data_IF_934512431300
#
_entry.id   IF_934512431300
#
_cell.length_a   1.000
_cell.length_b   1.000
_cell.length_c   1.000
_cell.angle_alpha   90.00
_cell.angle_beta   90.00
_cell.angle_gamma   90.00
#
_symmetry.space_group_name_H-M   'P 1'
#
loop_
_entity.id
_entity.type
_entity.pdbx_description
1 polymer ?
#
# COMPACT_ATOMS: atom_id res chain seq x y z
N UNK A 1 23.12 58.51 -18.82
CA UNK A 1 24.76 58.21 -18.94
C UNK A 1 26.14 57.65 -18.51
N UNK A 2 26.43 56.49 -19.11
CA UNK A 2 27.69 55.54 -18.58
C UNK A 2 28.75 56.58 -18.05
N UNK A 3 29.50 56.21 -17.61
CA UNK A 3 30.19 54.91 -16.42
C UNK A 3 31.00 55.16 -15.12
N UNK A 4 31.30 54.23 -14.13
CA UNK A 4 33.04 54.16 -14.02
C UNK A 4 32.66 53.10 -13.12
N UNK A 5 32.83 51.73 -12.99
CA UNK A 5 34.21 50.29 -12.66
C UNK A 5 34.51 50.46 -11.29
N UNK A 6 34.66 49.67 -10.83
CA UNK A 6 35.43 49.05 -9.85
C UNK A 6 35.40 47.62 -10.10
N UNK A 7 36.67 47.24 -10.06
CA UNK A 7 37.74 45.78 -11.06
C UNK A 7 37.42 44.64 -9.98
N UNK A 8 37.53 43.98 -11.19
CA UNK A 8 37.45 42.40 -10.59
C UNK A 8 39.27 42.36 -10.69
N UNK A 9 39.51 41.62 -9.80
CA UNK A 9 40.99 40.73 -9.16
C UNK A 9 41.20 39.59 -9.18
N UNK A 10 41.42 38.68 -10.09
CA UNK A 10 41.80 37.65 -9.90
C UNK A 10 42.86 37.24 -9.87
N UNK A 11 43.61 36.72 -9.25
CA UNK A 11 45.22 36.06 -8.63
C UNK A 11 45.06 34.76 -8.25
N UNK A 12 45.85 33.87 -8.61
CA UNK A 12 46.77 33.93 -9.41
C UNK A 12 47.79 32.36 -8.82
N UNK A 13 47.82 31.34 -9.81
CA UNK A 13 48.62 30.31 -10.11
C UNK A 13 50.15 29.82 -9.19
N UNK A 14 49.97 28.56 -8.75
CA UNK A 14 50.86 27.70 -8.67
C UNK A 14 50.81 25.87 -8.63
N UNK A 15 51.28 25.25 -9.46
CA UNK A 15 52.02 24.96 -10.39
C UNK A 15 53.11 23.91 -9.32
N UNK A 16 53.33 22.95 -9.65
CA UNK A 16 54.56 22.08 -8.82
C UNK A 16 54.66 20.87 -9.86
N UNK A 17 56.22 20.72 -11.23
CA UNK A 17 56.29 19.74 -12.07
C UNK A 17 56.73 18.55 -11.76
N UNK A 18 56.29 17.54 -12.81
CA UNK A 18 56.68 16.33 -12.75
C UNK A 18 58.43 15.61 -13.29
N UNK A 19 58.84 14.64 -12.54
CA UNK A 19 58.99 13.64 -12.94
C UNK A 19 60.79 13.56 -13.14
N UNK A 20 61.91 12.28 -12.67
CA UNK A 20 61.41 11.06 -13.41
C UNK A 20 62.20 9.87 -12.45
N UNK A 21 61.82 8.33 -13.31
CA UNK A 21 62.86 7.39 -12.79
C UNK A 21 63.19 6.61 -11.94
N UNK A 22 62.37 5.31 -11.92
CA UNK A 22 63.67 4.02 -12.29
C UNK A 22 62.10 2.68 -11.98
N UNK A 23 62.48 1.70 -12.65
CA UNK A 23 62.47 0.37 -12.86
C UNK A 23 63.96 -0.68 -12.81
N UNK A 24 64.06 -1.67 -13.01
CA UNK A 24 63.12 -2.83 -12.00
C UNK A 24 64.49 -4.03 -11.16
N UNK A 25 63.95 -4.48 -10.66
CA UNK A 25 64.92 -5.65 -9.98
C UNK A 25 64.04 -6.99 -10.32
N UNK A 26 64.20 -7.63 -10.88
CA UNK A 26 64.66 -9.31 -11.53
C UNK A 26 64.81 -9.98 -10.39
N UNK A 27 64.01 -10.83 -9.97
CA UNK A 27 64.54 -12.66 -9.30
C UNK A 27 63.60 -13.46 -9.85
N UNK A 28 64.64 -14.33 -10.48
CA UNK A 28 64.41 -15.28 -10.74
C UNK A 28 64.41 -16.62 -10.29
N UNK A 29 63.72 -17.61 -10.41
CA UNK A 29 63.94 -19.37 -10.00
C UNK A 29 63.19 -20.32 -10.75
N UNK A 30 63.70 -21.01 -11.41
CA UNK A 30 63.23 -22.01 -12.35
C UNK A 30 62.51 -22.89 -11.68
N UNK A 31 61.76 -23.64 -12.68
CA UNK A 31 60.99 -25.02 -12.76
C UNK A 31 61.20 -26.17 -12.33
N UNK A 32 60.31 -27.17 -11.50
CA UNK A 32 60.14 -28.43 -11.13
C UNK A 32 58.81 -28.39 -11.88
N UNK A 33 58.38 -29.76 -13.13
CA UNK A 33 57.34 -29.84 -13.43
C UNK A 33 57.19 -31.63 -12.14
N UNK A 34 56.33 -32.11 -12.41
CA UNK A 34 55.43 -33.07 -12.02
C UNK A 34 53.40 -33.45 -11.70
N UNK A 35 53.04 -34.15 -12.52
CA UNK A 35 52.40 -35.03 -12.11
C UNK A 35 51.18 -34.60 -11.42
N UNK A 36 49.37 -34.63 -12.72
CA UNK A 36 48.73 -35.48 -12.45
C UNK A 36 47.75 -35.62 -10.50
N UNK A 37 47.11 -35.63 -10.21
CA UNK A 37 46.13 -36.45 -10.01
C UNK A 37 44.64 -35.47 -9.36
N UNK A 38 43.75 -35.34 -9.89
CA UNK A 38 42.24 -34.54 -9.66
C UNK A 38 41.85 -35.71 -8.54
N UNK A 39 41.22 -35.37 -7.01
CA UNK A 39 40.47 -36.29 -6.25
C UNK A 39 38.77 -35.48 -6.79
N UNK A 40 38.23 -36.80 -7.49
CA UNK A 40 36.75 -36.29 -7.60
C UNK A 40 36.55 -36.69 -6.45
N UNK A 41 35.49 -36.12 -5.27
CA UNK A 41 34.94 -36.27 -3.88
C UNK A 41 33.32 -36.36 -4.10
N UNK A 42 33.44 -37.86 -3.91
CA UNK A 42 31.89 -38.25 -3.61
C UNK A 42 31.39 -38.13 -2.48
N UNK A 43 30.44 -37.03 -2.40
CA UNK A 43 29.97 -37.19 -0.87
C UNK A 43 28.79 -37.61 -1.11
N UNK A 44 28.04 -38.38 -2.03
CA UNK A 44 26.46 -39.04 -1.73
C UNK A 44 27.39 -40.26 -1.37
N UNK A 45 27.95 -41.27 -1.28
CA UNK A 45 27.91 -42.48 -0.75
C UNK A 45 28.11 -42.64 0.73
N UNK A 46 28.94 -41.50 1.57
CA UNK A 46 28.14 -42.20 2.49
C UNK A 46 28.09 -41.94 3.46
N UNK A 47 26.77 -41.01 3.56
CA UNK A 47 25.24 -41.10 4.21
C UNK A 47 24.52 -42.18 4.03
N UNK A 48 24.45 -42.35 2.87
CA UNK A 48 23.83 -43.54 2.58
C UNK A 48 23.82 -44.80 3.27
N UNK A 49 25.20 -45.19 3.60
CA UNK A 49 26.10 -46.09 3.88
C UNK A 49 25.64 -46.55 5.61
N UNK A 50 25.98 -45.32 6.17
CA UNK A 50 26.08 -44.83 7.84
C UNK A 50 23.66 -45.79 7.87
N UNK A 51 23.30 -44.93 7.08
CA UNK A 51 21.88 -45.17 7.18
C UNK A 51 21.12 -46.52 7.42
N UNK A 52 21.47 -47.27 6.56
CA UNK A 52 21.47 -48.69 5.96
C UNK A 52 22.03 -49.96 6.99
N UNK A 53 23.07 -49.39 7.53
CA UNK A 53 23.94 -49.62 8.80
C UNK A 53 23.27 -49.60 9.97
N UNK A 54 22.04 -48.67 10.41
CA UNK A 54 21.95 -48.35 11.51
C UNK A 54 20.65 -48.98 11.56
N UNK A 55 19.48 -49.10 9.95
CA UNK A 55 18.73 -49.68 10.26
C UNK A 55 18.21 -51.66 10.49
N UNK A 56 19.53 -51.85 10.71
CA UNK A 56 19.65 -53.57 10.58
C UNK A 56 20.06 -53.74 12.22
N UNK A 57 19.92 -52.81 13.11
CA UNK A 57 20.03 -52.85 14.42
C UNK A 57 18.79 -53.06 15.06
N UNK A 58 18.94 -53.94 16.12
CA UNK A 58 17.62 -53.94 16.99
C UNK A 58 16.86 -52.99 17.53
N UNK A 59 17.73 -51.65 17.57
CA UNK A 59 17.42 -50.06 17.95
C UNK A 59 16.92 -49.63 16.40
N UNK A 60 16.96 -49.41 15.87
CA UNK A 60 16.96 -49.06 14.17
C UNK A 60 15.08 -49.64 13.70
N UNK A 61 14.99 -50.68 14.12
CA UNK A 61 13.70 -51.34 13.45
C UNK A 61 12.75 -50.77 14.83
N UNK A 62 13.56 -50.96 16.32
CA UNK A 62 12.38 -49.93 16.71
C UNK A 62 11.91 -48.65 16.83
N UNK A 63 12.98 -47.96 16.61
CA UNK A 63 12.76 -46.37 16.02
C UNK A 63 11.81 -46.10 14.87
N UNK A 64 12.05 -47.06 13.80
CA UNK A 64 11.02 -47.21 12.80
C UNK A 64 9.72 -47.40 12.96
N UNK A 65 9.20 -48.59 13.64
CA UNK A 65 8.35 -48.76 14.28
C UNK A 65 7.71 -47.96 15.39
N UNK A 66 8.22 -46.98 16.08
CA UNK A 66 7.67 -45.59 16.49
C UNK A 66 7.47 -44.78 15.96
N UNK A 67 7.79 -44.27 14.63
CA UNK A 67 8.02 -43.30 13.75
C UNK A 67 6.76 -43.75 12.87
N UNK A 68 6.50 -44.77 12.83
CA UNK A 68 6.07 -45.28 11.92
C UNK A 68 4.21 -45.38 12.29
N UNK A 69 4.59 -45.76 13.79
CA UNK A 69 3.46 -45.42 14.71
C UNK A 69 2.77 -44.15 14.88
N UNK A 70 3.57 -43.21 15.05
CA UNK A 70 3.31 -41.73 15.81
C UNK A 70 2.91 -40.83 14.17
N UNK A 71 3.28 -41.28 13.04
CA UNK A 71 2.51 -41.34 11.57
C UNK A 71 1.42 -41.71 11.64
N UNK A 72 1.14 -43.15 12.04
CA UNK A 72 -0.62 -43.33 12.35
C UNK A 72 -1.29 -42.51 12.99
N UNK A 73 -0.81 -42.29 13.70
CA UNK A 73 -1.26 -41.53 15.32
C UNK A 73 -2.04 -40.48 14.08
N UNK A 74 -1.73 -39.69 13.64
CA UNK A 74 -1.44 -38.26 12.89
C UNK A 74 -2.37 -38.49 11.86
N UNK A 75 -2.52 -39.95 11.27
CA UNK A 75 -3.49 -39.77 10.07
C UNK A 75 -4.65 -40.45 10.26
N UNK A 76 -4.85 -41.73 10.95
CA UNK A 76 -5.90 -42.43 12.52
C UNK A 76 -6.53 -40.95 12.64
N UNK A 77 -7.05 -40.36 12.67
CA UNK A 77 -7.77 -39.24 13.70
C UNK A 77 -9.33 -39.68 12.50
N UNK A 78 -9.95 -40.38 13.46
CA UNK A 78 -11.64 -40.42 13.14
C UNK A 78 -12.15 -39.42 11.67
N UNK A 79 -12.67 -40.27 11.22
CA UNK A 79 -13.30 -39.88 9.91
C UNK A 79 -14.96 -39.81 10.87
N UNK A 80 -15.57 -39.19 10.60
CA UNK A 80 -16.75 -39.68 11.10
C UNK A 80 -17.47 -39.75 9.96
N UNK A 81 -17.95 -41.02 9.94
CA UNK A 81 -18.81 -41.73 8.89
C UNK A 81 -20.38 -40.70 8.65
N UNK A 82 -20.31 -40.27 7.57
CA UNK A 82 -21.49 -39.32 7.13
C UNK A 82 -22.27 -40.42 6.70
N UNK A 83 -23.45 -40.83 7.36
CA UNK A 83 -24.03 -41.66 7.17
C UNK A 83 -25.20 -41.17 6.00
N UNK A 84 -25.31 -41.60 5.03
CA UNK A 84 -26.44 -41.86 3.46
C UNK A 84 -27.41 -41.62 3.95
N UNK A 85 -28.24 -40.88 5.07
CA UNK A 85 -29.81 -41.39 5.06
C UNK A 85 -30.63 -40.07 4.12
N UNK A 86 -31.19 -41.28 2.87
CA UNK A 86 -31.60 -40.51 1.61
C UNK A 86 -33.49 -39.96 2.46
N UNK A 87 -33.56 -39.13 2.89
CA UNK A 87 -34.20 -38.48 3.57
C UNK A 87 -35.24 -37.50 2.23
N UNK A 88 -36.36 -38.35 1.93
CA UNK A 88 -37.42 -37.70 1.07
C UNK A 88 -38.22 -36.43 1.17
N UNK A 89 -37.77 -35.67 0.06
CA UNK A 89 -37.87 -34.05 0.54
C UNK A 89 -39.53 -34.01 -0.54
N UNK A 90 -40.53 -33.35 -0.05
CA UNK A 90 -41.80 -33.61 -0.99
C UNK A 90 -41.79 -32.04 -1.97
N UNK A 91 -42.12 -32.25 -2.83
CA UNK A 91 -42.21 -31.16 -3.82
C UNK A 91 -42.86 -30.07 -3.62
N UNK A 92 -42.53 -28.89 -2.69
CA UNK A 92 -43.24 -27.63 -2.75
C UNK A 92 -42.58 -26.45 -2.13
N UNK A 93 -41.61 -25.62 -3.92
CA UNK A 93 -42.00 -24.44 -3.44
C UNK A 93 -41.16 -23.34 -4.21
N UNK A 94 -41.26 -23.98 -5.42
CA UNK A 94 -40.58 -23.27 -6.51
C UNK A 94 -40.34 -21.92 -6.59
N UNK A 95 -39.10 -21.50 -5.88
CA UNK A 95 -38.51 -20.08 -6.11
C UNK A 95 -38.25 -19.68 -7.64
N UNK A 96 -38.63 -18.57 -8.19
CA UNK A 96 -39.39 -17.88 -9.48
C UNK A 96 -37.60 -17.55 -9.29
N UNK A 97 -36.76 -17.90 -10.83
CA UNK A 97 -35.48 -16.85 -11.23
C UNK A 97 -35.65 -15.35 -11.82
N UNK A 98 -37.06 -14.76 -11.97
CA UNK A 98 -36.91 -13.42 -12.46
C UNK A 98 -36.75 -12.60 -11.36
N UNK A 99 -36.58 -12.62 -9.90
CA UNK A 99 -36.32 -11.16 -9.67
C UNK A 99 -35.01 -11.27 -8.50
N UNK A 100 -34.02 -11.20 -9.30
CA UNK A 100 -32.54 -10.71 -8.92
C UNK A 100 -32.67 -9.32 -9.15
N UNK A 101 -33.07 -8.60 -8.70
CA UNK A 101 -32.69 -6.78 -8.62
C UNK A 101 -31.46 -6.71 -8.62
N UNK A 102 -30.97 -5.69 -9.61
CA UNK A 102 -29.23 -5.64 -9.84
C UNK A 102 -28.95 -4.89 -8.25
N UNK A 103 -27.61 -5.01 -7.79
CA UNK A 103 -27.10 -5.12 -7.09
C UNK A 103 -26.92 -2.99 -6.47
N UNK A 104 -27.74 -2.76 -6.15
CA UNK A 104 -28.03 -0.85 -5.75
C UNK A 104 -26.97 -0.84 -4.64
N UNK A 105 -26.26 -0.06 -4.78
CA UNK A 105 -25.49 0.82 -3.78
C UNK A 105 -26.15 1.42 -2.48
N UNK A 106 -25.70 1.77 -1.58
CA UNK A 106 -26.31 2.43 -0.86
C UNK A 106 -26.38 3.76 -1.61
N UNK A 107 -27.63 4.44 -1.72
CA UNK A 107 -27.78 5.60 -2.53
C UNK A 107 -27.56 6.74 -1.12
N UNK A 108 -27.61 6.04 -0.28
CA UNK A 108 -27.68 6.79 0.97
C UNK A 108 -25.89 7.51 1.58
N UNK A 109 -24.89 6.89 1.02
CA UNK A 109 -23.40 7.42 0.91
C UNK A 109 -23.22 8.23 -0.31
N UNK A 110 -24.30 8.41 -1.33
CA UNK A 110 -23.51 9.00 -2.36
C UNK A 110 -24.89 10.38 -2.36
N UNK A 111 -26.01 11.07 -1.71
CA UNK A 111 -26.41 12.02 -1.90
C UNK A 111 -25.59 13.39 -1.53
N UNK A 112 -24.50 13.61 -2.17
CA UNK A 112 -24.21 14.70 -1.83
C UNK A 112 -24.27 15.45 -3.35
N UNK A 113 -25.38 17.08 -3.49
CA UNK A 113 -26.28 17.26 -4.47
C UNK A 113 -25.12 18.25 -5.39
N UNK A 114 -23.79 17.53 -6.12
CA UNK A 114 -22.74 18.13 -6.70
C UNK A 114 -22.43 17.49 -7.91
N UNK A 115 -23.34 16.72 -8.33
CA UNK A 115 -22.95 16.25 -9.93
C UNK A 115 -23.54 16.73 -10.47
N UNK A 116 -24.22 17.66 -10.49
CA UNK A 116 -24.63 18.45 -11.59
C UNK A 116 -23.44 19.59 -12.07
N UNK A 117 -22.19 19.35 -12.20
CA UNK A 117 -21.27 19.84 -13.07
C UNK A 117 -20.87 19.80 -14.34
N UNK A 118 -21.27 19.16 -15.72
CA UNK A 118 -20.93 19.27 -16.95
C UNK A 118 -21.24 20.89 -17.27
N UNK A 119 -20.41 21.66 -17.67
CA UNK A 119 -20.67 22.73 -18.62
C UNK A 119 -21.86 23.71 -18.06
N UNK A 120 -22.01 24.87 -17.85
CA UNK A 120 -22.31 25.87 -18.59
C UNK A 120 -22.27 26.85 -17.54
N UNK A 121 -21.64 28.01 -19.10
CA UNK A 121 -21.19 29.20 -18.77
C UNK A 121 -21.93 30.06 -18.70
N UNK A 122 -22.14 30.71 -17.17
CA UNK A 122 -22.57 31.77 -16.69
C UNK A 122 -22.31 32.39 -15.89
N UNK A 123 -21.78 33.97 -16.92
CA UNK A 123 -21.31 34.99 -16.00
C UNK A 123 -22.12 35.57 -15.07
N UNK A 124 -21.93 35.51 -13.99
CA UNK A 124 -22.49 36.17 -12.64
C UNK A 124 -21.09 36.71 -12.03
N UNK A 125 -21.01 38.30 -12.13
CA UNK A 125 -20.21 38.63 -11.27
C UNK A 125 -20.59 38.76 -9.94
N UNK A 126 -19.53 38.17 -8.77
CA UNK A 126 -19.33 37.79 -7.68
C UNK A 126 -18.00 38.01 -7.20
N UNK A 127 -17.61 38.88 -6.63
CA UNK A 127 -16.12 39.02 -5.94
C UNK A 127 -15.95 38.02 -5.20
N UNK A 128 -15.15 36.68 -6.06
CA UNK A 128 -14.41 35.73 -5.55
C UNK A 128 -13.02 35.99 -5.50
N UNK A 129 -12.66 35.69 -4.36
CA UNK A 129 -10.64 35.41 -4.32
C UNK A 129 -9.78 34.43 -5.68
N UNK A 130 -8.75 35.11 -5.95
CA UNK A 130 -8.24 34.85 -7.25
C UNK A 130 -8.61 33.20 -7.26
N UNK A 131 -8.92 32.85 -8.27
CA UNK A 131 -9.17 31.33 -8.49
C UNK A 131 -8.05 31.12 -8.64
N UNK A 132 -7.03 30.08 -7.61
CA UNK A 132 -5.59 29.69 -7.88
C UNK A 132 -5.89 28.42 -9.33
N UNK A 133 -5.19 28.93 -10.42
CA UNK A 133 -5.51 28.69 -11.44
C UNK A 133 -4.91 26.72 -11.52
N UNK A 134 -3.75 26.95 -10.56
CA UNK A 134 -3.03 25.51 -10.09
C UNK A 134 -4.15 24.38 -9.54
N UNK A 135 -4.82 24.85 -8.90
CA UNK A 135 -5.63 24.16 -7.96
C UNK A 135 -6.84 23.50 -9.26
N UNK A 136 -7.71 24.52 -9.99
CA UNK A 136 -8.78 24.25 -10.86
C UNK A 136 -8.00 23.42 -12.17
N UNK A 137 -6.93 23.19 -12.25
CA UNK A 137 -6.53 22.56 -12.90
C UNK A 137 -6.22 20.89 -12.51
N UNK A 138 -5.79 21.03 -11.66
CA UNK A 138 -5.72 19.40 -10.55
C UNK A 138 -6.96 18.91 -10.14
N UNK A 139 -7.61 19.41 -9.75
CA UNK A 139 -9.13 19.25 -9.32
C UNK A 139 -10.49 19.33 -9.87
N UNK A 140 -10.08 20.36 -10.66
CA UNK A 140 -11.48 20.97 -11.54
C UNK A 140 -12.07 21.63 -10.20
N UNK A 141 -11.55 22.58 -9.44
CA UNK A 141 -12.46 22.57 -8.00
C UNK A 141 -11.17 24.24 -7.77
N UNK A 142 -12.51 25.44 -7.10
CA UNK A 142 -11.27 26.40 -6.78
C UNK A 142 -10.38 25.75 -5.45
N UNK A 143 -10.53 25.11 -4.79
CA UNK A 143 -9.96 24.20 -4.08
C UNK A 143 -9.19 23.07 -4.08
N UNK A 144 -8.34 22.67 -3.82
CA UNK A 144 -7.92 20.68 -4.18
C UNK A 144 -7.95 20.33 -2.33
N UNK A 145 -8.53 19.03 -2.61
CA UNK A 145 -8.60 18.43 -1.47
C UNK A 145 -8.59 17.52 -1.27
N UNK A 146 -7.40 16.35 -0.87
CA UNK A 146 -6.90 15.36 -1.45
C UNK A 146 -7.07 14.25 0.20
N UNK A 147 -7.06 13.17 -0.03
CA UNK A 147 -6.63 12.05 0.74
C UNK A 147 -6.02 11.08 0.21
N UNK A 148 -4.66 10.97 0.98
CA UNK A 148 -3.94 10.37 0.27
C UNK A 148 -3.09 9.26 0.95
N UNK A 149 -3.45 7.61 0.62
CA UNK A 149 -3.17 6.73 1.33
C UNK A 149 -1.42 6.80 1.40
N UNK A 150 -0.92 6.94 2.18
CA UNK A 150 0.75 7.11 2.63
C UNK A 150 1.14 5.87 2.89
N UNK A 151 0.29 4.93 3.17
CA UNK A 151 0.81 3.49 3.59
C UNK A 151 -0.52 2.90 3.72
N UNK A 152 -0.30 1.08 3.04
CA UNK A 152 -1.57 0.33 3.43
C UNK A 152 -0.48 -0.67 3.89
N UNK A 153 -1.18 -1.31 5.17
CA UNK A 153 0.03 -2.36 6.14
C UNK A 153 -0.98 -4.01 5.53
N UNK A 154 -1.12 -4.27 4.06
CA UNK A 154 -1.48 -5.30 3.60
C UNK A 154 -0.21 -5.84 2.46
N UNK A 155 -0.94 -7.10 1.97
CA UNK A 155 -0.36 -7.90 1.39
C UNK A 155 -1.53 -7.47 0.03
N UNK A 156 -0.82 -7.56 -1.24
CA UNK A 156 -1.39 -7.34 -2.30
C UNK A 156 -2.99 -7.28 -2.39
N UNK A 157 -3.25 -8.51 -2.58
CA UNK A 157 -4.61 -8.82 -3.01
C UNK A 157 -5.65 -7.82 -2.02
N UNK A 158 -5.12 -7.95 -0.65
CA UNK A 158 -6.29 -7.37 0.46
C UNK A 158 -5.25 -5.81 0.47
N UNK A 159 -4.44 -5.22 0.00
CA UNK A 159 -4.34 -3.79 -0.02
C UNK A 159 -4.88 -2.86 -1.24
N UNK A 160 -5.05 -3.85 -2.15
CA UNK A 160 -5.86 -3.62 -3.71
C UNK A 160 -7.51 -2.94 -2.38
N UNK A 161 -8.27 -4.30 -1.96
CA UNK A 161 -9.41 -4.18 -1.65
C UNK A 161 -9.68 -2.83 -0.70
N UNK A 162 -8.61 -2.81 0.45
CA UNK A 162 -8.47 -1.51 1.31
C UNK A 162 -8.52 -0.43 0.33
N UNK A 163 -7.64 -0.14 -0.46
CA UNK A 163 -7.26 1.29 -1.15
C UNK A 163 -8.92 1.39 -2.18
N UNK A 164 -9.39 0.50 -2.50
CA UNK A 164 -10.48 0.51 -3.32
C UNK A 164 -11.87 1.05 -1.70
N UNK A 165 -11.58 0.96 -0.36
CA UNK A 165 -12.49 1.56 0.75
C UNK A 165 -11.87 2.99 0.66
N UNK A 166 -10.77 3.34 1.01
CA UNK A 166 -10.46 4.46 0.99
C UNK A 166 -10.74 5.39 -0.54
N UNK A 167 -10.66 4.92 -1.42
CA UNK A 167 -11.26 6.08 -2.54
C UNK A 167 -12.73 6.12 -2.36
N UNK A 168 -13.72 5.14 -1.72
CA UNK A 168 -14.94 5.65 -1.09
C UNK A 168 -14.62 6.13 -0.13
N UNK A 169 -14.12 6.11 0.95
CA UNK A 169 -13.95 7.25 2.04
C UNK A 169 -13.25 8.35 1.57
N UNK A 170 -12.60 8.70 0.45
CA UNK A 170 -12.10 10.25 0.01
C UNK A 170 -13.62 11.00 -0.96
N UNK A 171 -14.27 10.02 -1.36
CA UNK A 171 -15.42 10.31 -2.07
C UNK A 171 -16.47 10.91 -0.90
N UNK A 172 -16.69 10.12 0.57
CA UNK A 172 -17.40 10.46 1.32
C UNK A 172 -16.99 12.01 2.08
N UNK A 173 -15.49 11.91 1.85
CA UNK A 173 -15.20 13.17 2.27
C UNK A 173 -15.06 14.33 1.51
N UNK A 174 -15.74 14.11 0.75
CA UNK A 174 -15.26 14.98 -0.69
C UNK A 174 -13.71 15.37 -1.18
N UNK A 175 -12.98 14.00 -1.17
CA UNK A 175 -11.44 14.50 -1.39
C UNK A 175 -11.41 13.62 -2.50
N UNK A 176 -10.09 14.07 -3.81
CA UNK A 176 -9.78 13.46 -4.54
C UNK A 176 -8.82 12.53 -4.14
N UNK A 177 -8.64 11.27 -3.79
CA UNK A 177 -7.98 10.23 -3.47
C UNK A 177 -6.66 10.45 -4.31
N UNK A 178 -5.32 9.89 -3.66
CA UNK A 178 -4.24 9.77 -4.86
C UNK A 178 -3.39 8.53 -4.70
N UNK A 179 -3.26 8.29 -5.76
CA UNK A 179 -2.89 7.01 -6.22
C UNK A 179 -1.55 6.70 -5.66
N UNK A 180 -1.52 5.93 -4.46
CA UNK A 180 0.19 5.88 -3.97
C UNK A 180 0.89 4.87 -5.07
N UNK A 181 2.42 5.15 -4.82
CA UNK A 181 3.21 4.01 -5.73
C UNK A 181 3.34 2.26 -5.22
N UNK A 182 3.31 1.67 -6.45
CA UNK A 182 3.63 0.20 -5.87
C UNK A 182 4.80 -0.30 -5.82
N UNK A 183 5.23 -1.20 -5.26
CA UNK A 183 6.33 -2.07 -5.04
C UNK A 183 6.35 -3.12 -4.21
N UNK A 184 6.74 -4.57 -4.75
CA UNK A 184 6.74 -6.39 -3.94
C UNK A 184 5.40 -6.03 -3.09
N UNK A 185 4.12 -5.85 -3.82
CA UNK A 185 2.95 -5.75 -3.52
C UNK A 185 2.23 -5.18 -2.56
N UNK A 186 3.22 -4.02 -1.96
CA UNK A 186 2.85 -3.16 -1.04
C UNK A 186 2.19 -1.59 -2.30
N UNK A 187 1.26 -1.13 -1.36
CA UNK A 187 0.56 0.35 -1.45
C UNK A 187 1.26 1.56 -0.43
N UNK A 188 2.12 2.07 -0.93
CA UNK A 188 2.66 3.60 0.04
C UNK A 188 2.91 4.15 -0.79
N UNK A 189 3.35 5.32 -0.38
CA UNK A 189 4.03 6.39 -0.57
C UNK A 189 5.52 6.42 -0.90
N UNK A 190 6.27 5.68 0.00
CA UNK A 190 7.50 5.58 -0.42
C UNK A 190 7.53 4.32 -1.44
N UNK A 191 7.10 3.52 -1.81
CA UNK A 191 7.24 2.73 -3.30
C UNK A 191 7.93 3.16 -4.48
N UNK A 192 8.49 2.66 -5.21
CA UNK A 192 9.52 2.99 -5.98
C UNK A 192 8.71 3.05 -7.23
N UNK A 193 7.32 2.08 -7.67
CA UNK A 193 7.49 2.66 -9.13
C UNK A 193 5.77 2.98 -8.58
N UNK A 194 5.18 3.64 -10.15
CA UNK A 194 4.36 4.91 -9.81
C UNK A 194 3.11 3.48 -9.82
N UNK A 195 1.74 4.17 -9.62
CA UNK A 195 0.67 3.08 -9.80
C UNK A 195 0.61 2.50 -10.96
N UNK A 196 0.31 3.28 -12.23
CA UNK A 196 0.03 2.87 -13.32
C UNK A 196 1.13 1.83 -13.98
N UNK A 197 2.48 1.76 -13.45
CA UNK A 197 3.02 0.88 -13.58
C UNK A 197 3.15 -0.72 -13.17
N UNK A 198 2.10 -0.69 -12.15
CA UNK A 198 1.73 -2.02 -11.89
C UNK A 198 0.20 -2.32 -11.95
N UNK A 199 -0.82 -1.10 -12.12
CA UNK A 199 -2.69 -1.39 -11.88
C UNK A 199 -3.13 -0.72 -12.93
N UNK A 200 -4.29 -0.91 -13.22
CA UNK A 200 -4.36 -0.01 -14.67
C UNK A 200 -5.59 0.76 -13.90
N UNK A 201 -6.07 2.24 -14.27
CA UNK A 201 -6.82 2.98 -13.69
C UNK A 201 -8.38 2.73 -14.20
N UNK A 202 -8.53 1.83 -14.80
CA UNK A 202 -9.65 1.25 -15.44
C UNK A 202 -11.14 1.12 -14.30
N UNK A 203 -10.58 0.34 -13.41
CA UNK A 203 -11.65 0.23 -12.50
C UNK A 203 -11.82 1.40 -11.49
N UNK A 204 -11.18 2.31 -11.64
CA UNK A 204 -11.54 3.70 -10.90
C UNK A 204 -11.80 4.55 -11.93
N UNK A 205 -11.89 4.36 -13.29
CA UNK A 205 -12.42 5.26 -13.95
C UNK A 205 -14.21 4.74 -14.35
N UNK A 206 -14.79 3.46 -14.29
CA UNK A 206 -15.92 3.26 -14.11
C UNK A 206 -16.42 3.84 -12.19
N UNK A 207 -15.56 3.85 -11.64
CA UNK A 207 -16.09 4.45 -10.14
C UNK A 207 -16.46 6.03 -10.43
N UNK A 208 -16.24 6.58 -11.08
CA UNK A 208 -16.03 8.25 -11.24
C UNK A 208 -17.57 8.77 -11.49
N UNK A 209 -18.61 7.58 -11.82
CA UNK A 209 -19.78 8.04 -11.77
C UNK A 209 -20.06 8.11 -10.16
N UNK A 210 -20.11 7.51 -9.50
CA UNK A 210 -20.09 7.81 -7.99
C UNK A 210 -19.22 8.67 -7.38
N UNK A 211 -18.80 9.75 -7.82
CA UNK A 211 -18.08 10.72 -7.14
C UNK A 211 -16.91 10.39 -6.94
N UNK A 212 -16.04 9.35 -7.16
CA UNK A 212 -14.45 8.90 -6.83
C UNK A 212 -13.68 9.97 -7.88
N UNK A 213 -12.62 10.73 -7.31
CA UNK A 213 -11.75 11.46 -8.38
C UNK A 213 -10.63 11.33 -7.89
N UNK A 214 -9.60 10.76 -8.82
CA UNK A 214 -8.48 10.48 -8.32
C UNK A 214 -7.04 11.47 -8.97
N UNK A 215 -5.94 11.00 -8.23
CA UNK A 215 -4.63 12.01 -9.15
C UNK A 215 -3.39 11.37 -8.84
N UNK A 216 -2.28 11.17 -9.78
CA UNK A 216 -1.16 9.99 -8.93
C UNK A 216 -0.19 10.45 -8.24
N UNK A 217 0.72 10.33 -7.30
CA UNK A 217 1.15 10.49 -6.31
C UNK A 217 2.44 11.91 -6.66
N UNK A 218 2.53 11.45 -8.39
CA UNK A 218 3.46 12.52 -9.09
C UNK A 218 2.36 13.61 -9.90
N UNK A 219 1.44 13.71 -10.31
CA UNK A 219 0.55 14.48 -9.88
C UNK A 219 0.30 15.66 -8.82
N UNK A 220 0.42 15.21 -7.57
CA UNK A 220 0.51 15.64 -6.34
C UNK A 220 1.37 16.27 -6.19
N UNK A 221 2.57 15.75 -6.16
CA UNK A 221 4.03 16.38 -6.29
C UNK A 221 3.88 17.57 -7.54
N UNK A 222 3.66 17.54 -8.01
CA UNK A 222 4.02 18.63 -9.28
C UNK A 222 2.82 19.50 -8.58
N UNK A 223 1.43 19.52 -8.83
CA UNK A 223 0.84 20.08 -8.08
C UNK A 223 1.35 21.11 -6.66
N UNK A 224 1.70 20.55 -5.61
CA UNK A 224 1.92 20.76 -4.67
C UNK A 224 3.94 21.89 -4.81
N UNK A 225 4.58 21.40 -5.79
CA UNK A 225 5.42 22.49 -6.49
C UNK A 225 5.27 23.97 -7.12
N UNK A 226 3.96 23.45 -7.88
CA UNK A 226 3.46 24.28 -8.38
C UNK A 226 2.50 25.13 -7.89
N UNK A 227 2.12 25.05 -6.87
CA UNK A 227 1.65 25.95 -5.75
C UNK A 227 2.35 27.27 -5.56
N UNK A 228 3.99 26.58 -4.95
CA UNK A 228 4.77 27.51 -4.46
C UNK A 228 4.86 28.00 -3.00
N UNK A 229 4.05 27.17 -2.18
CA UNK A 229 3.47 27.62 -0.81
C UNK A 229 3.54 26.24 -0.17
N UNK A 230 4.06 26.26 0.88
CA UNK A 230 4.47 25.32 1.83
C UNK A 230 2.58 24.63 2.54
N UNK A 231 2.69 23.59 1.85
CA UNK A 231 0.93 23.02 1.59
C UNK A 231 0.26 22.22 3.17
N UNK A 232 -0.39 22.73 3.85
CA UNK A 232 -0.68 22.14 4.91
C UNK A 232 -1.45 21.24 4.86
N UNK A 233 -1.13 20.10 5.37
CA UNK A 233 -1.33 18.73 6.04
C UNK A 233 -1.84 18.00 6.96
N UNK A 234 -2.82 17.08 7.36
CA UNK A 234 -3.24 16.33 8.53
C UNK A 234 -3.04 14.90 8.21
N UNK A 235 -1.99 14.05 9.45
CA UNK A 235 -1.90 12.72 9.56
C UNK A 235 -3.06 12.17 10.33
N UNK A 236 -3.91 11.46 9.56
CA UNK A 236 -4.46 10.33 10.13
C UNK A 236 -4.16 8.61 10.14
N UNK A 237 -4.09 7.98 11.26
CA UNK A 237 -3.59 6.94 11.50
C UNK A 237 -4.59 6.09 12.05
N UNK A 238 -5.46 5.14 11.20
CA UNK A 238 -6.67 4.55 11.30
C UNK A 238 -5.36 2.92 11.71
N UNK A 239 -5.89 3.16 12.87
CA UNK A 239 -5.17 1.18 13.09
C UNK A 239 -5.97 0.39 13.96
N UNK A 240 -6.02 -0.70 14.06
CA UNK A 240 -6.61 -1.95 14.92
C UNK A 240 -5.96 -1.74 16.32
N UNK A 241 -6.67 -2.08 16.97
CA UNK A 241 -6.27 -2.06 18.58
C UNK A 241 -5.60 -3.39 18.93
N UNK A 242 -4.77 -3.32 19.99
CA UNK A 242 -4.48 -4.94 20.07
C UNK A 242 -5.22 -5.86 20.62
N UNK A 243 -5.29 -7.59 20.29
CA UNK A 243 -6.43 -8.01 20.79
C UNK A 243 -6.60 -8.41 22.12
N UNK A 244 -5.35 -8.21 22.50
CA UNK A 244 -5.11 -7.83 24.35
C UNK A 244 -4.70 -6.87 24.81
N UNK A 245 -6.19 -6.10 25.65
CA UNK A 245 -4.83 -4.61 26.20
C UNK A 245 -4.72 -4.75 27.45
N UNK A 246 -3.59 -4.55 27.85
CA UNK A 246 -3.12 -4.86 28.94
C UNK A 246 -3.36 -3.62 29.84
N UNK A 247 -3.68 -3.97 31.18
CA UNK A 247 -3.73 -3.23 31.93
C UNK A 247 -3.08 -1.91 31.80
N UNK A 248 -3.94 -0.46 31.89
CA UNK A 248 -2.56 0.79 31.59
C UNK A 248 -2.52 0.68 30.08
N UNK A 249 -3.10 0.02 29.31
CA UNK A 249 -2.24 0.27 27.70
C UNK A 249 -2.30 1.47 27.18
N UNK A 250 -1.45 2.28 26.58
CA UNK A 250 -1.75 3.84 25.66
C UNK A 250 -1.72 3.04 24.53
N UNK A 251 -2.12 4.18 23.58
CA UNK A 251 -1.63 4.50 22.34
C UNK A 251 -0.70 4.50 22.39
N UNK A 252 0.30 4.20 20.91
CA UNK A 252 1.79 4.78 20.97
C UNK A 252 1.89 5.92 20.44
N UNK A 253 2.92 6.29 21.03
CA UNK A 253 2.83 7.90 21.14
C UNK A 253 3.68 8.49 19.56
N UNK A 254 3.10 9.81 19.27
CA UNK A 254 2.89 9.97 17.54
C UNK A 254 4.21 10.27 17.49
N UNK A 255 4.78 9.86 16.33
CA UNK A 255 6.62 10.18 15.95
C UNK A 255 6.53 11.77 15.80
N UNK A 256 7.58 12.42 15.76
CA UNK A 256 7.73 13.82 15.11
C UNK A 256 8.18 13.49 13.97
N UNK A 257 8.22 14.83 13.51
CA UNK A 257 8.43 15.63 11.89
C UNK A 257 9.48 14.87 10.94
N UNK A 258 10.40 14.53 11.52
CA UNK A 258 11.81 14.07 11.01
C UNK A 258 11.66 12.32 10.78
N UNK A 259 11.11 11.60 12.14
CA UNK A 259 10.40 10.51 11.26
C UNK A 259 9.13 10.22 10.81
N UNK A 260 8.72 10.69 10.90
CA UNK A 260 7.35 10.92 9.77
C UNK A 260 7.68 10.83 8.64
N UNK A 261 8.30 11.94 8.38
CA UNK A 261 9.05 12.38 6.80
C UNK A 261 9.78 11.47 6.73
N UNK A 262 10.73 10.74 7.25
CA UNK A 262 11.84 9.37 6.86
C UNK A 262 11.11 8.26 6.66
N UNK A 263 10.00 8.10 7.39
CA UNK A 263 9.07 6.91 7.36
C UNK A 263 8.63 6.54 6.77
N UNK A 264 7.75 7.53 5.51
CA UNK A 264 6.70 7.72 4.60
C UNK A 264 7.22 8.44 3.59
N UNK A 265 8.56 8.36 3.11
CA UNK A 265 9.11 9.66 2.16
C UNK A 265 8.74 10.88 1.56
N UNK A 266 8.06 11.59 2.86
CA UNK A 266 7.59 12.46 2.59
C UNK A 266 8.43 13.79 1.93
N UNK A 267 9.52 13.94 2.61
CA UNK A 267 10.31 14.93 1.62
C UNK A 267 10.48 15.45 0.32
N UNK A 268 9.98 14.76 -0.72
CA UNK A 268 9.81 15.27 -1.96
C UNK A 268 8.70 16.13 -1.75
N UNK A 269 8.27 16.50 -0.83
CA UNK A 269 6.76 17.58 -0.72
C UNK A 269 7.26 18.26 0.06
N UNK A 270 6.76 19.72 -0.40
CA UNK A 270 6.47 21.21 0.76
C UNK A 270 5.65 20.79 1.67
N UNK A 271 5.96 19.70 2.83
CA UNK A 271 4.38 19.25 3.30
C UNK A 271 4.95 20.53 4.67
N UNK A 272 4.09 21.23 5.26
CA UNK A 272 3.22 21.05 6.61
C UNK A 272 2.55 20.64 7.11
N UNK A 273 2.71 19.67 8.31
CA UNK A 273 1.51 18.88 9.08
C UNK A 273 2.02 19.11 10.78
N UNK A 274 2.40 20.69 11.16
CA UNK A 274 2.29 20.90 12.28
C UNK A 274 1.18 22.03 12.26
N UNK A 275 0.38 22.44 11.36
CA UNK A 275 -0.57 23.21 11.66
C UNK A 275 -1.99 22.36 12.90
N UNK A 276 -1.84 20.97 11.95
CA UNK A 276 -2.72 20.23 12.69
C UNK A 276 -2.58 19.07 13.60
N UNK A 277 -2.88 19.15 14.23
CA UNK A 277 -2.30 17.82 15.42
C UNK A 277 -3.22 16.38 14.49
N UNK A 278 -2.39 15.27 14.85
CA UNK A 278 -2.07 13.89 14.28
C UNK A 278 -3.71 13.46 14.95
N UNK A 279 -4.61 12.67 13.57
CA UNK A 279 -5.45 11.90 14.34
C UNK A 279 -5.25 10.41 14.58
N UNK A 280 -5.26 9.84 15.73
CA UNK A 280 -5.52 8.77 15.98
C UNK A 280 -6.76 7.85 16.21
N UNK A 281 -7.11 7.26 15.05
CA UNK A 281 -8.30 6.72 15.19
C UNK A 281 -8.23 4.75 15.63
N UNK A 282 -8.22 4.59 16.53
CA UNK A 282 -8.33 2.63 16.68
C UNK A 282 -9.04 2.16 17.00
N UNK A 283 -9.08 1.27 16.13
CA UNK A 283 -10.76 0.84 15.98
C UNK A 283 -10.86 -0.90 16.44
N UNK A 284 -11.58 -1.31 17.21
CA UNK A 284 -11.93 -2.70 18.05
C UNK A 284 -11.59 -3.59 17.73
N UNK A 285 -10.79 -4.80 18.01
CA UNK A 285 -10.44 -5.99 17.54
C UNK A 285 -11.34 -6.73 17.56
N UNK A 286 -11.62 -7.12 16.67
CA UNK A 286 -13.19 -8.07 15.99
C UNK A 286 -14.03 -7.36 15.63
N UNK A 287 -14.19 -5.96 15.10
CA UNK A 287 -14.90 -5.38 14.45
C UNK A 287 -15.52 -6.24 13.63
N UNK A 288 -15.27 -7.12 12.53
CA UNK A 288 -15.45 -7.54 11.39
C UNK A 288 -16.64 -8.67 11.56
N UNK A 289 -16.66 -8.70 12.97
CA UNK A 289 -17.74 -10.69 13.31
C UNK A 289 -19.07 -10.44 13.03
N UNK A 290 -19.66 -8.52 13.26
CA UNK A 290 -20.70 -8.50 12.63
C UNK A 290 -21.04 -7.09 12.35
N UNK A 291 -22.11 -7.00 11.11
CA UNK A 291 -22.00 -6.29 10.10
C UNK A 291 -22.55 -4.66 10.44
N UNK A 292 -23.34 -4.90 11.82
CA UNK A 292 -23.28 -4.12 12.53
C UNK A 292 -22.21 -3.24 13.22
N UNK A 293 -21.14 -3.81 13.62
CA UNK A 293 -19.69 -3.68 13.77
C UNK A 293 -19.04 -2.92 13.33
N UNK A 294 -19.18 -3.93 12.07
CA UNK A 294 -19.03 -2.74 10.77
C UNK A 294 -19.31 -1.76 10.49
N UNK A 295 -20.55 -1.25 9.96
CA UNK A 295 -20.90 -0.43 9.95
C UNK A 295 -20.83 0.51 10.87
N UNK A 296 -20.80 0.40 12.05
CA UNK A 296 -20.30 1.70 13.21
C UNK A 296 -18.69 1.77 13.24
N UNK A 297 -17.69 1.11 12.76
CA UNK A 297 -16.44 1.21 12.33
C UNK A 297 -16.75 2.04 11.55
N UNK A 298 -17.16 1.61 10.34
CA UNK A 298 -16.97 3.10 9.26
C UNK A 298 -17.81 4.21 9.53
N UNK A 299 -18.50 4.47 10.66
CA UNK A 299 -19.14 5.83 11.25
C UNK A 299 -18.30 6.13 11.84
N UNK A 300 -17.78 5.56 12.64
CA UNK A 300 -16.52 6.11 13.32
C UNK A 300 -15.72 6.16 12.98
N UNK A 301 -14.73 5.94 11.85
CA UNK A 301 -13.98 6.41 10.73
C UNK A 301 -13.75 7.50 10.34
N UNK A 302 -14.87 7.81 9.56
CA UNK A 302 -16.26 9.23 8.43
C UNK A 302 -16.32 10.06 9.58
N UNK A 303 -16.97 9.71 10.65
CA UNK A 303 -16.63 11.30 11.76
C UNK A 303 -15.46 11.69 12.45
N UNK A 304 -14.74 10.70 12.66
CA UNK A 304 -13.51 10.79 12.84
C UNK A 304 -12.67 12.05 12.18
N UNK A 305 -12.13 11.52 10.60
CA UNK A 305 -11.51 12.47 9.77
C UNK A 305 -12.50 13.58 9.17
N UNK A 306 -13.94 13.08 9.32
CA UNK A 306 -14.80 14.84 8.80
C UNK A 306 -14.04 15.90 10.05
N UNK A 307 -14.76 15.38 11.38
CA UNK A 307 -14.42 16.19 12.38
C UNK A 307 -13.68 17.01 12.84
N UNK A 308 -12.47 16.24 12.91
CA UNK A 308 -10.90 16.13 13.11
C UNK A 308 -10.93 17.08 11.77
N UNK A 309 -11.13 17.38 11.30
CA UNK A 309 -11.39 18.62 9.75
C UNK A 309 -12.03 19.89 10.31
N UNK A 310 -12.58 19.70 11.37
CA UNK A 310 -13.80 20.52 11.31
C UNK A 310 -13.23 21.39 12.59
N UNK A 311 -12.70 20.55 13.69
CA UNK A 311 -12.90 20.97 14.77
C UNK A 311 -11.95 21.92 15.17
N UNK A 312 -10.94 22.21 14.19
CA UNK A 312 -9.38 23.33 14.25
C UNK A 312 -9.85 24.54 13.82
N UNK A 313 -11.19 24.82 14.02
CA UNK A 313 -11.89 26.27 14.39
C UNK A 313 -11.87 26.87 15.23
N UNK A 314 -11.20 25.90 16.43
CA UNK A 314 -11.84 26.47 17.82
C UNK A 314 -10.28 26.11 18.85
N UNK A 315 -9.40 26.44 18.03
CA UNK A 315 -8.06 27.31 19.18
C UNK A 315 -8.27 28.19 20.17
N UNK A 316 -7.75 27.99 21.42
CA UNK A 316 -7.92 29.19 22.20
C UNK A 316 -6.62 29.81 21.83
N UNK A 317 -6.66 31.20 21.64
CA UNK A 317 -5.55 31.93 21.47
C UNK A 317 -5.51 32.41 19.76
N UNK A 318 -5.93 31.56 19.05
CA UNK A 318 -6.14 32.08 17.69
C UNK A 318 -7.29 32.70 17.24
N UNK A 319 -7.51 33.46 16.73
CA UNK A 319 -8.38 34.65 16.47
C UNK A 319 -9.96 33.85 15.45
N UNK A 320 -11.10 33.63 16.10
CA UNK A 320 -11.54 32.91 15.12
C UNK A 320 -11.31 33.64 13.79
N UNK A 321 -10.81 32.82 12.99
CA UNK A 321 -10.63 32.31 11.98
C UNK A 321 -12.28 31.81 11.18
N UNK A 322 -13.21 33.03 10.38
CA UNK A 322 -14.66 32.78 10.31
C UNK A 322 -14.69 31.26 8.98
N UNK A 323 -13.19 30.50 9.23
CA UNK A 323 -13.54 29.55 8.44
C UNK A 323 -13.31 28.10 8.71
N UNK A 324 -13.94 27.63 9.09
CA UNK A 324 -13.79 26.03 9.81
C UNK A 324 -12.86 25.27 8.63
N UNK A 325 -11.74 25.36 8.01
CA UNK A 325 -10.63 24.76 7.34
C UNK A 325 -9.97 23.65 7.35
N UNK A 326 -10.18 22.57 6.96
CA UNK A 326 -10.06 21.35 6.99
C UNK A 326 -8.66 21.35 6.53
N UNK A 327 -7.72 20.56 6.50
CA UNK A 327 -6.58 20.99 6.13
C UNK A 327 -6.92 20.15 4.18
N UNK A 328 -5.86 20.77 3.15
CA UNK A 328 -5.59 20.62 2.39
C UNK A 328 -5.49 18.90 1.74
N UNK A 329 -4.56 17.98 2.70
CA UNK A 329 -3.78 17.16 2.33
C UNK A 329 -4.55 16.40 3.29
N UNK A 330 -5.25 15.07 3.75
CA UNK A 330 -5.24 14.09 4.87
C UNK A 330 -4.30 12.90 4.12
N UNK A 331 -3.12 12.88 5.22
CA UNK A 331 -2.14 11.52 4.98
C UNK A 331 -2.70 10.60 5.96
N UNK A 332 -2.84 9.77 5.06
CA UNK A 332 -3.77 8.27 6.08
C UNK A 332 -2.49 7.17 6.25
N UNK A 333 -2.68 6.87 6.96
CA UNK A 333 -1.79 5.52 7.45
C UNK A 333 -2.76 4.42 7.98
N UNK A 334 -2.78 3.53 6.75
CA UNK A 334 -3.91 2.48 7.49
C UNK A 334 -3.47 1.37 7.61
N UNK A 335 -3.86 0.65 8.35
CA UNK A 335 -3.65 -0.79 9.14
C UNK A 335 -4.89 -1.57 9.58
N UNK A 336 -5.75 -1.33 9.46
CA UNK A 336 -6.85 -2.80 9.40
C UNK A 336 -6.41 -3.85 8.37
N UNK A 337 -6.88 -4.72 9.01
CA UNK A 337 -6.66 -6.63 8.54
C UNK A 337 -8.46 -6.97 7.65
N UNK A 338 -9.34 -6.40 8.18
CA UNK A 338 -10.32 -6.85 7.59
C UNK A 338 -11.29 -5.28 6.77
N UNK A 339 -11.75 -5.45 5.97
CA UNK A 339 -12.62 -4.39 5.45
C UNK A 339 -13.64 -3.79 6.41
N UNK A 340 -13.59 -2.11 5.88
CA UNK A 340 -14.56 -1.70 6.70
C UNK A 340 -15.48 -1.06 6.79
N UNK A 341 -15.93 -1.21 5.46
CA UNK A 341 -17.06 -0.76 4.62
C UNK A 341 -17.90 -1.67 4.07
N UNK A 342 -19.27 -2.50 4.32
CA UNK A 342 -20.06 -3.25 3.99
C UNK A 342 -20.81 -2.48 2.76
N UNK A 343 -20.07 -2.68 1.30
CA UNK A 343 -20.41 -2.42 0.11
C UNK A 343 -20.06 -3.40 -0.59
N UNK A 344 -21.07 -4.45 -1.11
CA UNK A 344 -21.28 -5.58 -1.55
C UNK A 344 -19.57 -5.82 -2.57
N UNK A 345 -18.63 -5.73 -1.93
CA UNK A 345 -17.15 -6.06 -2.87
C UNK A 345 -17.09 -5.07 -3.54
N UNK A 346 -15.64 -4.53 -3.15
CA UNK A 346 -15.18 -3.13 -3.95
C UNK A 346 -15.04 -3.46 -5.12
N UNK A 347 -15.69 -3.60 -6.22
CA UNK A 347 -15.28 -3.59 -7.55
C UNK A 347 -15.24 -4.96 -8.42
N UNK A 348 -14.73 -5.81 -9.41
CA UNK A 348 -13.51 -6.27 -9.01
C UNK A 348 -12.46 -5.62 -8.84
N UNK A 349 -11.10 -6.32 -8.26
CA UNK A 349 -9.47 -6.19 -7.67
C UNK A 349 -8.93 -5.20 -9.06
N UNK A 350 -8.32 -4.62 -8.78
CA UNK A 350 -7.98 -3.64 -9.58
C UNK A 350 -6.78 -4.42 -10.58
N UNK A 351 -7.76 -4.35 -11.63
CA UNK A 351 -6.85 -4.76 -12.70
C UNK A 351 -5.56 -4.17 -13.20
N UNK A 352 -4.41 -5.27 -13.28
CA UNK A 352 -3.07 -4.72 -13.82
C UNK A 352 -3.00 -3.97 -15.05
N UNK A 353 -1.90 -3.45 -15.02
CA UNK A 353 -1.61 -2.59 -16.52
C UNK A 353 -1.85 -3.47 -17.47
N UNK A 354 -2.52 -3.15 -18.71
CA UNK A 354 -2.20 -4.38 -20.03
C UNK A 354 -0.73 -4.43 -20.25
N UNK A 355 0.33 -4.19 -20.13
CA UNK A 355 1.28 -4.34 -20.66
C UNK A 355 1.89 -5.28 -19.89
N UNK A 356 0.99 -6.00 -18.66
CA UNK A 356 2.05 -7.38 -17.97
C UNK A 356 0.90 -8.34 -18.34
N UNK A 357 0.23 -8.13 -19.10
CA UNK A 357 -0.81 -9.09 -19.77
C UNK A 357 0.06 -9.52 -21.16
N UNK A 358 0.15 -8.02 -21.82
CA UNK A 358 0.84 -8.24 -23.28
C UNK A 358 2.51 -9.51 -22.97
N UNK A 359 3.38 -8.44 -22.12
CA UNK A 359 4.29 -9.75 -21.56
C UNK A 359 4.17 -10.69 -21.25
N UNK A 360 2.63 -11.34 -20.55
CA UNK A 360 2.90 -12.63 -19.93
C UNK A 360 2.71 -13.12 -21.54
N UNK A 361 1.86 -12.58 -22.02
CA UNK A 361 1.38 -13.52 -23.34
C UNK A 361 2.49 -13.72 -24.81
N UNK A 362 3.35 -12.93 -24.59
CA UNK A 362 4.65 -12.88 -25.19
C UNK A 362 5.48 -13.86 -24.76
N UNK A 363 6.05 -14.09 -23.40
CA UNK A 363 6.65 -15.02 -23.10
C UNK A 363 5.76 -16.26 -22.96
N UNK A 364 4.69 -16.70 -22.33
CA UNK A 364 3.63 -17.60 -22.64
C UNK A 364 3.56 -18.41 -24.01
N UNK A 365 3.42 -17.83 -25.35
CA UNK A 365 3.40 -17.93 -26.78
C UNK A 365 4.86 -18.81 -26.96
N UNK A 366 6.03 -17.64 -26.73
CA UNK A 366 7.19 -18.80 -26.80
C UNK A 366 7.96 -19.57 -26.02
N UNK A 367 7.07 -19.72 -25.13
CA UNK A 367 7.34 -21.45 -23.98
C UNK A 367 5.94 -22.16 -24.93
N UNK A 368 5.24 -22.03 -25.07
CA UNK A 368 3.85 -23.39 -25.60
C UNK A 368 5.41 -24.27 -26.29
N UNK A 369 4.65 -25.57 -25.81
CA UNK A 369 3.53 -26.05 -25.43
C UNK A 369 3.59 -26.45 -23.52
N UNK A 370 4.92 -25.92 -22.89
CA UNK A 370 5.55 -25.71 -21.34
C UNK A 370 4.49 -25.40 -20.60
N UNK A 371 3.90 -26.06 -19.73
CA UNK A 371 3.05 -25.37 -18.67
C UNK A 371 3.99 -24.40 -17.71
N UNK A 372 3.29 -23.71 -17.48
CA UNK A 372 4.13 -22.58 -16.20
C UNK A 372 3.40 -22.93 -15.28
N UNK A 373 4.11 -23.71 -14.14
CA UNK A 373 3.41 -23.82 -12.59
C UNK A 373 3.51 -22.36 -12.01
N UNK A 374 2.77 -21.94 -11.08
CA UNK A 374 2.44 -20.72 -10.63
C UNK A 374 2.35 -20.79 -9.43
N UNK A 375 3.76 -20.76 -8.19
CA UNK A 375 3.72 -20.85 -6.92
C UNK A 375 3.89 -19.29 -6.57
N UNK A 376 2.96 -19.24 -5.50
CA UNK A 376 2.36 -17.93 -4.77
C UNK A 376 3.82 -18.11 -3.15
N UNK A 377 4.36 -17.37 -3.24
CA UNK A 377 5.64 -17.57 -2.08
C UNK A 377 4.90 -16.64 -1.05
N UNK A 378 4.05 -16.73 0.16
CA UNK A 378 3.64 -16.24 0.97
C UNK A 378 5.29 -15.97 1.84
N UNK A 379 5.46 -14.67 1.93
CA UNK A 379 6.71 -13.70 2.62
C UNK A 379 6.02 -13.29 3.79
N UNK A 380 6.10 -14.57 4.78
CA UNK A 380 5.13 -13.64 6.16
C UNK A 380 6.63 -13.15 6.70
N UNK A 381 6.41 -11.61 6.81
CA UNK A 381 7.35 -10.77 7.53
C UNK A 381 6.81 -10.94 9.20
N UNK A 382 7.60 -12.11 10.02
CA UNK A 382 7.73 -11.76 11.13
C UNK A 382 9.01 -11.21 11.17
N UNK A 383 9.10 -9.92 12.38
CA UNK A 383 10.73 -9.89 12.76
C UNK A 383 11.01 -8.58 12.16
N UNK A 384 10.19 -7.18 12.14
CA UNK A 384 10.76 -5.98 12.41
C UNK A 384 9.94 -5.15 13.74
N UNK A 385 10.57 -5.72 14.77
CA UNK A 385 10.45 -4.75 15.68
C UNK A 385 10.80 -3.48 15.79
#
# INVERSE_FOLDING_TARGET
MRPLRKQLQCKGTSSWEMNPQHTPSHRTHRRKTSDHSVPQISFASSVFTLFVNKLSSRWGILTLFVLLYVAWSFFAGDTPAVSTTLSTINPEKRDDPTHRRPPIFPTELLNNPLTHYAHQRHKSHSHSLPINDVDLRYCGASSCRFLFPIFIGEQESKAQLHFQQLTLLAATLNRTIVLPNAFKGLLASCSRLPFDHYFSTSTLDTLAAHGIRYITQSDLETWALERGEEIPAQFAFVELEPKSKPAGWKPPPIPNKKKLDKRFCLNAFPLDYQPYPVIQHFVAYGYERSRAEVALTRDAIVTALRDSAEAHGQRPGMTKDKKKETAPILLVHYQLRSPFMDVPVPGPPLEYNPKWHETTAAVVDRLRPFVAVHWREYFSSRGQL
#
